data_IF_369545203143
#
_entry.id   IF_369545203143
#
_cell.length_a   1.000
_cell.length_b   1.000
_cell.length_c   1.000
_cell.angle_alpha   90.00
_cell.angle_beta   90.00
_cell.angle_gamma   90.00
#
_symmetry.space_group_name_H-M   'P 1'
#
loop_
_entity.id
_entity.type
_entity.pdbx_description
1 polymer ?
#
# COMPACT_ATOMS: atom_id res chain seq x y z
N UNK A 1 47.47 9.18 -2.30
CA UNK A 1 46.24 8.31 -2.59
C UNK A 1 47.03 7.63 -1.07
N UNK A 2 45.52 6.77 -1.06
CA UNK A 2 44.50 5.96 -1.08
C UNK A 2 43.40 7.39 -1.23
N UNK A 3 42.44 6.84 -2.27
CA UNK A 3 41.84 5.87 -3.75
C UNK A 3 40.74 5.72 -3.51
N UNK A 4 40.02 6.90 -4.56
CA UNK A 4 38.30 6.54 -4.83
C UNK A 4 38.23 5.45 -5.90
N UNK A 5 37.66 4.17 -5.91
CA UNK A 5 37.56 3.91 -6.92
C UNK A 5 36.40 3.76 -6.99
N UNK A 6 36.04 4.72 -8.69
CA UNK A 6 34.76 4.73 -9.06
C UNK A 6 34.04 3.21 -9.49
N UNK A 7 33.20 3.03 -9.23
CA UNK A 7 32.02 2.50 -9.75
C UNK A 7 31.51 3.02 -11.09
N UNK A 8 31.72 2.51 -12.31
CA UNK A 8 31.45 2.87 -13.65
C UNK A 8 30.07 1.89 -13.54
N UNK A 9 29.25 3.39 -13.88
CA UNK A 9 27.52 2.53 -14.72
C UNK A 9 28.30 2.79 -16.23
N UNK A 10 27.36 1.23 -16.82
CA UNK A 10 27.55 1.04 -18.66
C UNK A 10 26.93 2.07 -19.08
N UNK A 11 26.71 3.00 -19.68
CA UNK A 11 26.70 3.71 -21.26
C UNK A 11 25.71 5.11 -20.54
N UNK A 12 26.98 6.15 -20.28
CA UNK A 12 27.38 7.33 -20.88
C UNK A 12 28.00 8.34 -20.01
N UNK A 13 29.38 8.53 -20.08
CA UNK A 13 30.34 8.88 -18.89
C UNK A 13 30.20 10.41 -18.80
N UNK A 14 29.48 10.99 -18.23
CA UNK A 14 30.45 12.40 -17.74
C UNK A 14 29.91 12.06 -15.67
N UNK A 15 31.14 12.28 -15.10
CA UNK A 15 31.15 12.40 -13.98
C UNK A 15 30.97 14.18 -13.55
N UNK A 16 29.86 14.33 -12.81
CA UNK A 16 29.68 15.69 -12.07
C UNK A 16 29.75 15.44 -10.54
N UNK A 17 31.06 16.67 -10.00
CA UNK A 17 30.78 17.45 -9.05
C UNK A 17 29.54 17.97 -8.47
N UNK A 18 28.32 17.67 -7.72
CA UNK A 18 27.95 18.71 -7.29
C UNK A 18 28.85 19.59 -6.36
N UNK A 19 29.21 20.79 -6.10
CA UNK A 19 29.53 21.87 -5.45
C UNK A 19 28.62 22.14 -4.77
N UNK A 20 28.30 22.57 -3.37
CA UNK A 20 27.67 23.71 -3.02
C UNK A 20 28.58 24.27 -1.87
N UNK A 21 28.45 25.55 -2.18
CA UNK A 21 29.31 26.69 -1.39
C UNK A 21 28.11 27.19 -0.61
N UNK A 22 28.27 27.55 0.53
CA UNK A 22 27.38 28.07 1.86
C UNK A 22 28.40 29.30 1.74
N UNK A 23 27.64 30.71 1.48
CA UNK A 23 28.30 31.99 1.70
C UNK A 23 27.05 32.68 2.83
N UNK A 24 27.41 32.37 4.54
CA UNK A 24 26.92 33.09 5.35
C UNK A 24 28.02 33.62 6.56
N UNK A 25 28.23 34.92 6.85
CA UNK A 25 29.06 35.18 8.29
C UNK A 25 28.83 34.27 9.09
N UNK A 26 29.95 33.00 9.76
CA UNK A 26 29.61 33.11 11.12
C UNK A 26 28.82 31.55 11.73
N UNK A 27 28.79 30.63 10.86
CA UNK A 27 28.34 29.10 10.73
C UNK A 27 29.22 28.26 9.79
N UNK A 28 29.88 27.60 10.57
CA UNK A 28 30.60 26.38 10.28
C UNK A 28 29.84 25.44 10.20
N UNK A 29 29.49 24.67 9.39
CA UNK A 29 29.16 23.53 8.55
C UNK A 29 29.97 22.11 9.01
N UNK A 30 30.45 21.64 9.45
CA UNK A 30 31.82 19.92 9.80
C UNK A 30 31.71 19.10 8.84
N UNK A 31 30.28 18.90 7.79
CA UNK A 31 30.18 18.10 6.70
C UNK A 31 28.70 18.19 5.59
N UNK A 32 28.98 18.67 4.75
CA UNK A 32 27.82 18.47 3.78
C UNK A 32 27.46 17.03 2.94
N UNK A 33 26.34 16.15 3.21
CA UNK A 33 26.23 15.23 2.29
C UNK A 33 25.22 15.12 1.41
N UNK A 34 25.61 14.78 -0.19
CA UNK A 34 24.59 14.72 -0.69
C UNK A 34 24.49 13.31 -1.09
N UNK A 35 22.98 12.94 -0.94
CA UNK A 35 22.60 11.39 -1.45
C UNK A 35 22.27 11.33 -2.24
N UNK A 36 22.59 10.80 -3.59
CA UNK A 36 21.74 10.44 -4.97
C UNK A 36 21.08 9.36 -4.58
N UNK A 37 20.02 9.30 -4.86
CA UNK A 37 18.83 8.36 -5.17
C UNK A 37 18.27 8.70 -6.47
N UNK A 38 17.82 8.31 -7.80
CA UNK A 38 17.16 8.35 -8.44
C UNK A 38 16.31 9.87 -9.00
N UNK A 39 17.38 10.85 -8.83
CA UNK A 39 17.56 12.28 -9.69
C UNK A 39 16.64 13.09 -8.56
N UNK A 40 17.06 12.67 -7.68
CA UNK A 40 16.46 13.82 -6.49
C UNK A 40 17.71 13.90 -6.00
N UNK A 41 18.01 15.51 -5.15
CA UNK A 41 19.28 15.53 -4.32
C UNK A 41 19.21 16.49 -3.29
N UNK A 42 18.94 15.95 -2.18
CA UNK A 42 18.57 16.97 -0.73
C UNK A 42 20.04 17.04 -0.01
N UNK A 43 19.86 18.02 0.76
CA UNK A 43 20.86 18.74 1.27
C UNK A 43 20.35 18.41 3.02
N UNK A 44 21.91 17.87 3.48
CA UNK A 44 21.51 17.74 5.02
C UNK A 44 22.84 18.61 5.79
N UNK A 45 22.33 19.29 6.81
CA UNK A 45 22.90 19.87 7.63
C UNK A 45 23.19 19.70 9.08
N UNK A 46 24.62 18.83 9.31
CA UNK A 46 24.96 18.58 10.52
C UNK A 46 25.42 19.64 11.24
N UNK A 47 25.24 20.36 12.61
CA UNK A 47 26.20 20.76 13.13
C UNK A 47 24.86 21.80 14.34
N UNK A 48 25.69 21.91 15.49
CA UNK A 48 25.67 21.94 17.03
C UNK A 48 24.99 23.66 16.87
N UNK A 49 24.40 23.63 17.84
CA UNK A 49 23.34 24.88 18.44
C UNK A 49 23.60 25.67 17.84
N UNK A 50 23.30 26.64 17.12
CA UNK A 50 23.42 28.13 16.46
C UNK A 50 22.79 29.16 17.50
N UNK A 51 22.78 29.88 18.36
CA UNK A 51 22.40 30.81 19.19
C UNK A 51 22.22 31.96 18.07
N UNK A 52 20.92 32.34 17.18
CA UNK A 52 20.89 33.19 15.98
C UNK A 52 19.25 33.81 15.94
N UNK A 53 18.74 34.32 15.28
CA UNK A 53 17.31 34.80 14.92
C UNK A 53 16.75 34.00 14.72
N UNK A 54 15.27 33.68 15.12
CA UNK A 54 14.34 32.50 14.59
C UNK A 54 14.19 31.79 13.20
N UNK A 55 14.51 33.06 11.83
CA UNK A 55 14.63 32.72 10.62
C UNK A 55 16.00 32.26 10.09
N UNK A 56 16.58 31.55 9.71
CA UNK A 56 17.51 32.06 8.49
C UNK A 56 17.19 31.45 6.82
N UNK A 57 17.97 32.67 6.70
CA UNK A 57 17.92 33.06 4.74
C UNK A 57 19.15 32.38 4.49
N UNK A 58 19.00 31.21 3.49
CA UNK A 58 20.17 30.38 2.90
C UNK A 58 19.50 30.86 1.48
N UNK A 59 20.86 31.71 0.44
CA UNK A 59 21.17 31.60 -0.88
C UNK A 59 21.63 30.42 -1.18
N UNK A 60 20.73 29.44 -2.10
CA UNK A 60 21.03 28.01 -2.67
C UNK A 60 21.52 28.50 -4.11
N UNK A 61 22.93 28.63 -4.70
CA UNK A 61 23.38 28.58 -5.63
C UNK A 61 23.62 27.32 -6.15
N UNK A 62 22.76 27.04 -7.49
CA UNK A 62 22.95 25.89 -7.93
C UNK A 62 23.71 26.08 -9.17
N UNK A 63 25.14 25.81 -9.28
CA UNK A 63 26.11 26.17 -10.88
C UNK A 63 25.78 25.03 -11.75
N UNK A 64 25.04 25.32 -12.78
CA UNK A 64 24.87 24.17 -13.71
C UNK A 64 26.51 24.22 -14.61
N UNK A 65 25.78 23.29 -15.93
CA UNK A 65 26.96 23.17 -16.43
C UNK A 65 26.95 24.59 -17.86
N UNK A 66 28.50 25.14 -18.13
CA UNK A 66 28.43 26.05 -18.88
C UNK A 66 27.21 26.15 -20.11
N UNK A 67 26.23 27.01 -19.85
CA UNK A 67 25.11 27.51 -21.20
C UNK A 67 23.73 27.18 -20.43
N UNK A 68 23.27 26.83 -19.10
CA UNK A 68 22.54 26.59 -18.27
C UNK A 68 22.44 27.94 -17.28
N UNK A 69 21.05 28.69 -17.32
CA UNK A 69 20.49 29.65 -16.01
C UNK A 69 19.85 29.20 -15.54
N UNK A 70 20.01 29.22 -14.48
CA UNK A 70 19.13 29.01 -12.75
C UNK A 70 18.79 29.54 -12.53
N UNK A 71 17.71 29.58 -11.88
CA UNK A 71 16.77 31.16 -11.34
C UNK A 71 17.32 30.87 -9.84
N UNK A 72 18.15 32.23 -9.18
CA UNK A 72 18.20 32.11 -7.31
C UNK A 72 16.90 31.76 -7.03
N UNK A 73 17.13 31.44 -6.02
CA UNK A 73 15.83 30.72 -5.14
C UNK A 73 16.50 30.74 -3.42
N UNK A 74 16.12 32.08 -3.14
CA UNK A 74 15.69 32.29 -1.77
C UNK A 74 14.77 31.65 -1.14
N UNK A 75 14.74 31.29 0.35
CA UNK A 75 14.19 30.36 1.14
C UNK A 75 14.64 30.78 2.89
N UNK A 76 13.55 30.37 3.73
CA UNK A 76 13.43 30.89 5.02
C UNK A 76 12.93 29.77 5.43
N UNK A 77 13.97 29.28 6.57
CA UNK A 77 14.00 28.27 7.65
C UNK A 77 14.10 28.86 8.88
N UNK A 78 12.60 28.30 9.34
CA UNK A 78 12.46 28.15 11.21
C UNK A 78 12.92 26.97 12.25
N UNK A 79 13.48 27.73 13.09
CA UNK A 79 14.26 27.06 13.89
C UNK A 79 12.91 26.07 14.54
N UNK A 80 13.22 24.48 14.75
CA UNK A 80 12.02 23.71 15.36
C UNK A 80 11.51 22.68 14.33
N UNK A 81 12.31 21.42 14.50
CA UNK A 81 11.68 20.55 13.09
C UNK A 81 12.18 20.62 11.99
N UNK A 82 12.97 19.97 11.39
CA UNK A 82 13.49 19.55 10.56
C UNK A 82 13.03 18.14 10.33
N UNK A 83 12.05 17.77 10.04
CA UNK A 83 11.66 16.85 9.35
C UNK A 83 10.85 16.80 8.49
N UNK A 84 11.74 17.55 6.81
CA UNK A 84 10.59 17.93 5.74
C UNK A 84 11.85 17.85 4.72
N UNK A 85 11.17 17.10 3.67
CA UNK A 85 12.14 17.25 2.62
C UNK A 85 11.67 18.43 1.56
N UNK A 86 12.71 19.29 1.56
CA UNK A 86 12.39 20.23 0.27
C UNK A 86 12.15 19.71 -1.21
N UNK A 87 11.43 19.39 -1.52
CA UNK A 87 11.33 19.52 -3.25
C UNK A 87 11.57 20.60 -3.94
N UNK A 88 12.50 20.11 -4.64
CA UNK A 88 13.05 21.76 -5.65
C UNK A 88 12.78 20.77 -6.70
N UNK A 89 11.78 21.41 -7.85
CA UNK A 89 10.94 20.80 -8.91
C UNK A 89 11.75 21.71 -9.89
N UNK A 90 12.44 20.57 -11.06
CA UNK A 90 13.47 20.92 -12.01
C UNK A 90 12.51 21.36 -13.17
N UNK A 91 12.01 22.29 -13.84
CA UNK A 91 11.06 22.49 -14.85
C UNK A 91 11.94 22.41 -15.61
N UNK A 92 11.60 21.10 -16.82
CA UNK A 92 12.24 20.98 -18.43
C UNK A 92 11.74 22.21 -19.42
N UNK A 93 12.59 23.00 -19.38
CA UNK A 93 12.09 23.55 -20.39
C UNK A 93 11.91 23.01 -21.69
N UNK A 94 10.76 23.39 -22.67
CA UNK A 94 10.42 23.04 -24.02
C UNK A 94 11.30 23.89 -24.98
N UNK A 95 12.14 23.34 -26.09
CA UNK A 95 13.09 23.42 -26.89
C UNK A 95 11.94 24.45 -27.49
N UNK A 96 12.06 25.66 -27.91
CA UNK A 96 11.73 26.67 -28.85
C UNK A 96 12.77 26.78 -30.09
N UNK A 97 12.58 26.32 -31.35
CA UNK A 97 13.08 26.28 -32.45
C UNK A 97 13.28 27.50 -32.78
N UNK A 98 14.27 28.31 -33.38
CA UNK A 98 14.45 29.28 -34.02
C UNK A 98 14.14 30.18 -35.11
N UNK A 99 13.58 30.87 -35.24
CA UNK A 99 13.56 32.18 -36.17
C UNK A 99 13.76 33.47 -36.15
N UNK A 100 13.88 34.34 -36.98
CA UNK A 100 14.57 35.34 -36.58
C UNK A 100 13.65 37.02 -37.08
N UNK A 101 14.42 37.67 -36.61
CA UNK A 101 14.21 39.37 -36.37
C UNK A 101 13.34 40.18 -37.81
N UNK A 102 12.47 40.65 -37.42
CA UNK A 102 12.37 41.96 -38.05
C UNK A 102 10.73 42.48 -38.16
N UNK A 103 10.15 43.54 -37.74
CA UNK A 103 10.30 44.94 -38.07
C UNK A 103 8.78 45.27 -38.72
N UNK A 104 8.32 46.55 -38.32
CA UNK A 104 7.51 47.17 -39.26
C UNK A 104 5.82 47.63 -38.28
N UNK A 105 5.41 48.63 -38.49
CA UNK A 105 4.35 49.18 -37.81
C UNK A 105 3.35 48.97 -39.19
N UNK A 106 2.01 49.36 -38.47
CA UNK A 106 0.90 50.38 -38.99
C UNK A 106 0.12 49.69 -39.98
N UNK A 107 -1.43 49.85 -39.79
CA UNK A 107 -2.50 50.08 -39.77
C UNK A 107 -3.42 49.77 -41.16
N UNK A 108 -4.87 49.76 -40.92
CA UNK A 108 -5.81 50.13 -41.97
C UNK A 108 -6.65 48.90 -42.38
N UNK A 109 -7.69 49.48 -42.59
CA UNK A 109 -8.82 48.85 -43.02
C UNK A 109 -9.78 47.47 -43.37
N UNK A 110 -10.79 47.89 -42.13
CA UNK A 110 -12.28 47.83 -42.73
C UNK A 110 -12.94 46.48 -43.45
N UNK A 111 -14.73 46.19 -43.40
CA UNK A 111 -15.25 45.83 -44.08
C UNK A 111 -16.03 44.44 -44.01
N UNK A 112 -16.66 44.37 -43.65
CA UNK A 112 -17.67 43.07 -43.50
C UNK A 112 -19.15 42.68 -42.43
N UNK A 113 -20.23 44.32 -42.40
CA UNK A 113 -21.33 43.64 -41.66
C UNK A 113 -21.74 42.32 -42.36
N UNK A 114 -22.85 41.14 -41.52
CA UNK A 114 -23.63 41.30 -41.61
C UNK A 114 -24.65 40.12 -40.54
N UNK A 115 -25.66 39.90 -40.04
CA UNK A 115 -26.47 40.12 -38.85
C UNK A 115 -26.35 38.67 -38.42
N UNK A 116 -26.62 37.78 -37.56
CA UNK A 116 -27.48 36.83 -36.64
C UNK A 116 -27.29 36.69 -35.22
N UNK A 117 -28.80 36.74 -35.10
CA UNK A 117 -28.74 36.89 -33.35
C UNK A 117 -27.85 36.29 -32.64
N UNK A 118 -27.55 36.91 -31.21
CA UNK A 118 -27.16 36.29 -29.80
C UNK A 118 -27.67 35.12 -29.13
N UNK A 119 -26.98 34.02 -29.57
CA UNK A 119 -27.70 32.93 -28.76
C UNK A 119 -26.22 32.98 -27.73
N UNK A 120 -26.91 33.42 -26.67
CA UNK A 120 -25.67 33.18 -25.64
C UNK A 120 -24.78 32.43 -25.61
N UNK A 121 -23.83 31.50 -25.18
CA UNK A 121 -22.55 30.97 -25.07
C UNK A 121 -23.20 29.64 -24.29
N UNK A 122 -23.52 28.50 -24.66
CA UNK A 122 -23.56 27.02 -24.13
C UNK A 122 -22.35 26.88 -23.26
N UNK A 123 -22.73 27.25 -22.19
CA UNK A 123 -22.15 26.36 -20.85
C UNK A 123 -21.30 25.50 -21.24
N UNK A 124 -20.59 24.95 -22.06
CA UNK A 124 -19.66 23.78 -21.50
C UNK A 124 -19.69 23.30 -20.73
N UNK A 125 -20.10 22.04 -20.04
CA UNK A 125 -20.17 21.52 -18.79
C UNK A 125 -18.36 20.91 -19.13
N UNK A 126 -17.57 21.50 -17.52
CA UNK A 126 -16.66 21.04 -17.59
C UNK A 126 -16.67 19.44 -18.17
N UNK A 127 -16.42 18.73 -19.04
CA UNK A 127 -15.73 17.19 -19.25
C UNK A 127 -15.13 16.88 -17.83
N UNK A 128 -16.08 16.45 -16.55
CA UNK A 128 -14.81 15.62 -15.54
C UNK A 128 -14.11 14.91 -16.54
N UNK A 129 -12.73 15.17 -16.52
CA UNK A 129 -11.65 14.22 -17.09
C UNK A 129 -11.21 13.43 -16.30
N UNK A 130 -11.88 12.19 -15.70
CA UNK A 130 -11.51 10.99 -14.75
C UNK A 130 -9.94 11.24 -14.14
N UNK A 131 -9.51 11.23 -13.52
CA UNK A 131 -8.14 11.69 -12.61
C UNK A 131 -7.12 10.61 -13.34
N UNK A 132 -6.32 10.79 -14.15
CA UNK A 132 -5.34 9.88 -14.82
C UNK A 132 -4.93 8.87 -14.04
N UNK A 133 -4.57 9.14 -12.60
CA UNK A 133 -4.71 7.76 -11.28
C UNK A 133 -5.94 6.62 -11.19
N UNK A 134 -7.27 7.38 -11.31
CA UNK A 134 -8.21 7.02 -11.90
C UNK A 134 -8.12 6.04 -12.58
N UNK A 135 -8.12 6.36 -13.86
CA UNK A 135 -7.80 5.88 -14.83
C UNK A 135 -6.42 4.76 -14.88
N UNK A 136 -5.75 4.86 -13.92
CA UNK A 136 -4.76 3.49 -13.64
C UNK A 136 -4.78 1.95 -12.38
N UNK A 137 -6.39 2.91 -11.84
CA UNK A 137 -6.75 2.44 -11.01
C UNK A 137 -8.02 1.68 -11.24
N UNK A 138 -8.65 1.60 -12.46
CA UNK A 138 -9.67 1.16 -12.96
C UNK A 138 -8.68 -0.33 -13.18
N UNK A 139 -8.94 -1.25 -13.27
CA UNK A 139 -8.91 -2.46 -13.04
C UNK A 139 -9.14 -3.44 -14.08
N UNK A 140 -10.47 -2.95 -14.42
CA UNK A 140 -11.37 -3.79 -15.36
C UNK A 140 -12.40 -5.23 -14.46
N UNK A 141 -11.95 -4.89 -13.51
CA UNK A 141 -12.26 -6.36 -12.56
C UNK A 141 -12.89 -5.66 -11.22
N UNK A 142 -13.48 -6.64 -10.68
CA UNK A 142 -14.30 -6.51 -9.13
C UNK A 142 -13.11 -6.56 -8.18
N UNK A 143 -12.26 -5.53 -8.42
CA UNK A 143 -10.90 -5.44 -7.31
C UNK A 143 -11.23 -6.09 -5.90
N UNK A 144 -10.73 -7.17 -5.40
CA UNK A 144 -10.69 -7.45 -3.94
C UNK A 144 -9.27 -7.27 -3.60
N UNK A 145 -9.58 -5.67 -2.48
CA UNK A 145 -8.14 -5.99 -1.36
C UNK A 145 -8.47 -6.70 -0.19
N UNK A 146 -7.58 -7.53 0.03
CA UNK A 146 -7.65 -8.60 0.95
C UNK A 146 -7.25 -8.32 2.37
N UNK A 147 -6.56 -6.79 2.63
CA UNK A 147 -6.38 -6.58 3.61
C UNK A 147 -6.45 -5.28 4.25
N UNK A 148 -7.71 -5.22 4.83
CA UNK A 148 -7.98 -3.34 5.79
C UNK A 148 -7.90 -3.80 7.01
N UNK A 149 -8.44 -2.84 8.03
CA UNK A 149 -8.54 -2.27 9.06
C UNK A 149 -9.53 -1.28 9.72
N UNK A 150 -10.52 -1.66 10.59
CA UNK A 150 -11.37 -0.47 11.18
C UNK A 150 -10.56 -0.61 12.79
N UNK A 151 -10.98 0.12 13.16
CA UNK A 151 -10.66 0.47 14.81
C UNK A 151 -9.92 1.38 15.28
N UNK A 152 -9.26 1.55 16.42
CA UNK A 152 -8.22 2.99 17.04
C UNK A 152 -7.16 2.44 16.81
N UNK A 153 -6.31 2.75 16.13
CA UNK A 153 -4.55 3.29 16.08
C UNK A 153 -4.41 4.35 16.16
N UNK A 154 -3.61 5.17 17.15
CA UNK A 154 -3.01 6.01 17.94
C UNK A 154 -2.27 6.62 16.74
N UNK A 155 -2.43 7.76 15.47
CA UNK A 155 -1.78 8.12 14.52
C UNK A 155 -2.05 7.60 13.14
N UNK A 156 -3.30 7.53 13.42
CA UNK A 156 -3.96 6.99 11.98
C UNK A 156 -5.21 7.09 11.69
N UNK A 157 -5.97 7.11 10.95
CA UNK A 157 -7.27 7.51 10.47
C UNK A 157 -8.07 6.17 9.94
N UNK A 158 -8.36 5.28 10.76
CA UNK A 158 -8.82 3.92 10.51
C UNK A 158 -10.36 3.88 10.86
N UNK A 159 -10.94 5.06 10.23
CA UNK A 159 -12.99 4.82 10.96
C UNK A 159 -12.92 4.43 9.46
N UNK A 160 -14.17 4.43 9.78
CA UNK A 160 -15.46 3.14 8.61
C UNK A 160 -15.41 3.98 7.79
N UNK A 161 -15.80 5.05 7.62
CA UNK A 161 -15.91 6.65 6.99
C UNK A 161 -14.46 6.46 6.14
N UNK A 162 -13.57 6.83 6.71
CA UNK A 162 -12.38 6.81 5.96
C UNK A 162 -11.88 5.35 4.96
N UNK A 163 -12.16 4.26 5.46
CA UNK A 163 -11.74 3.48 4.68
C UNK A 163 -13.27 3.01 3.59
N UNK A 164 -14.42 3.57 3.85
CA UNK A 164 -15.43 3.42 2.38
C UNK A 164 -14.90 4.41 1.73
N UNK A 165 -14.88 5.59 2.00
CA UNK A 165 -14.60 7.04 1.16
C UNK A 165 -13.12 6.57 0.36
N UNK A 166 -12.38 5.67 0.94
CA UNK A 166 -10.70 5.71 0.28
C UNK A 166 -10.86 4.40 -0.99
N UNK A 167 -11.54 3.39 -0.41
CA UNK A 167 -12.40 2.17 -1.34
C UNK A 167 -13.17 2.16 -2.37
N UNK A 168 -14.09 3.45 -2.44
CA UNK A 168 -14.65 4.02 -3.36
C UNK A 168 -13.57 4.68 -4.72
N UNK A 169 -12.91 5.34 -3.97
CA UNK A 169 -11.81 6.07 -4.64
C UNK A 169 -10.87 5.48 -5.47
N UNK A 170 -10.17 4.27 -4.64
CA UNK A 170 -9.17 3.25 -5.48
C UNK A 170 -10.25 2.15 -6.40
N UNK A 171 -11.46 2.51 -6.52
CA UNK A 171 -12.40 0.98 -7.33
C UNK A 171 -12.19 0.02 -6.54
N UNK A 172 -12.01 -0.07 -5.82
CA UNK A 172 -11.65 -1.65 -4.49
C UNK A 172 -13.97 -1.86 -4.57
N UNK A 173 -13.82 -3.03 -5.09
CA UNK A 173 -15.33 -3.53 -5.38
C UNK A 173 -15.56 -4.37 -3.60
N UNK A 174 -14.68 -5.14 -3.12
CA UNK A 174 -14.86 -5.86 -1.33
C UNK A 174 -13.32 -5.61 -0.86
N UNK A 175 -13.48 -4.97 0.38
CA UNK A 175 -12.18 -5.62 0.84
C UNK A 175 -12.78 -6.25 2.03
N UNK A 176 -11.64 -6.94 2.75
CA UNK A 176 -11.34 -8.01 3.88
C UNK A 176 -10.92 -7.16 4.55
N UNK A 177 -11.73 -6.78 5.95
CA UNK A 177 -10.92 -6.09 7.09
C UNK A 177 -11.05 -6.91 8.34
N UNK A 178 -10.11 -6.41 9.03
CA UNK A 178 -10.22 -7.23 10.71
C UNK A 178 -10.46 -5.74 11.50
N UNK A 179 -10.86 -5.70 12.77
CA UNK A 179 -10.80 -4.86 14.01
C UNK A 179 -9.26 -4.54 14.46
N UNK A 180 -8.96 -3.69 14.52
CA UNK A 180 -7.29 -3.54 15.01
C UNK A 180 -7.35 -3.38 16.44
N UNK A 181 -8.63 -2.91 16.95
CA UNK A 181 -8.54 -2.74 18.44
C UNK A 181 -8.36 -3.90 19.31
N UNK A 182 -8.71 -5.11 18.33
CA UNK A 182 -7.82 -6.52 19.11
C UNK A 182 -6.18 -6.66 19.07
N UNK A 183 -5.75 -5.90 18.98
CA UNK A 183 -4.76 -5.85 18.83
C UNK A 183 -4.08 -5.34 20.13
N UNK A 184 -2.95 -5.55 21.36
CA UNK A 184 -2.53 -4.89 22.44
C UNK A 184 -1.41 -4.17 21.96
N UNK A 185 -1.54 -3.38 22.12
CA UNK A 185 -0.28 -2.16 21.69
C UNK A 185 -0.68 -0.89 22.65
N UNK A 186 0.05 -1.14 23.71
CA UNK A 186 -0.42 0.18 24.87
C UNK A 186 -0.28 1.49 24.50
N UNK A 187 -1.63 2.18 24.96
CA UNK A 187 -1.52 3.69 24.38
C UNK A 187 -1.97 3.88 22.52
N UNK A 188 -1.54 2.76 21.56
CA UNK A 188 -1.74 2.66 19.90
C UNK A 188 -3.37 2.28 20.34
N UNK A 189 -3.87 1.25 20.86
CA UNK A 189 -5.06 0.49 20.38
C UNK A 189 -5.83 0.62 21.47
N UNK A 190 -7.53 -0.15 21.69
CA UNK A 190 -8.28 0.24 22.50
C UNK A 190 -7.81 -1.59 23.29
N UNK A 191 -7.04 -2.41 22.61
CA UNK A 191 -7.22 -3.57 23.08
C UNK A 191 -7.79 -4.86 23.97
N UNK A 192 -9.03 -4.81 22.97
CA UNK A 192 -10.41 -5.16 23.36
C UNK A 192 -10.07 -6.78 23.28
N UNK A 193 -11.08 -7.11 24.15
CA UNK A 193 -10.97 -8.60 24.12
C UNK A 193 -11.25 -9.01 22.68
N UNK A 194 -10.41 -10.21 22.47
CA UNK A 194 -11.26 -11.20 21.12
C UNK A 194 -12.50 -10.62 20.46
N UNK A 195 -13.11 -11.10 21.42
CA UNK A 195 -14.71 -11.28 20.92
C UNK A 195 -15.63 -9.91 20.44
N UNK A 196 -15.16 -9.21 21.92
CA UNK A 196 -15.65 -7.96 21.71
C UNK A 196 -15.29 -7.20 20.01
N UNK A 197 -13.65 -7.29 19.65
CA UNK A 197 -13.00 -6.75 18.52
C UNK A 197 -14.12 -7.54 17.44
N UNK A 198 -14.25 -8.70 17.35
CA UNK A 198 -14.89 -9.46 16.44
C UNK A 198 -16.09 -9.22 16.51
N UNK A 199 -17.01 -8.78 17.22
CA UNK A 199 -18.15 -8.22 17.06
C UNK A 199 -18.91 -7.05 16.51
N UNK A 200 -17.81 -6.41 17.43
CA UNK A 200 -17.44 -4.84 16.32
C UNK A 200 -17.46 -5.18 15.14
N UNK A 201 -16.31 -5.93 14.25
CA UNK A 201 -16.39 -6.10 13.06
C UNK A 201 -17.54 -6.47 12.27
N UNK A 202 -18.04 -7.52 12.95
CA UNK A 202 -19.20 -7.90 12.82
C UNK A 202 -20.48 -6.61 12.30
N UNK A 203 -21.10 -5.68 13.02
CA UNK A 203 -21.28 -5.06 12.92
C UNK A 203 -21.19 -3.79 12.15
N UNK A 204 -20.23 -3.59 11.57
CA UNK A 204 -19.56 -2.99 10.30
C UNK A 204 -19.84 -3.00 9.23
N UNK A 205 -19.69 -5.02 9.33
CA UNK A 205 -20.02 -5.50 8.02
C UNK A 205 -21.20 -5.07 7.69
N UNK A 206 -22.36 -5.83 8.69
CA UNK A 206 -23.40 -5.48 8.89
C UNK A 206 -24.18 -4.04 7.88
N UNK A 207 -23.31 -3.21 8.73
CA UNK A 207 -23.74 -1.28 7.87
C UNK A 207 -23.52 -1.41 6.35
N UNK A 208 -22.29 -2.35 6.36
CA UNK A 208 -21.80 -2.31 4.63
C UNK A 208 -21.44 -3.27 3.86
N UNK A 209 -22.96 -4.48 3.74
CA UNK A 209 -22.96 -6.13 3.37
C UNK A 209 -22.72 -5.87 1.80
N UNK A 210 -22.60 -4.85 1.15
CA UNK A 210 -21.90 -5.18 -0.50
C UNK A 210 -20.17 -4.52 -0.57
N UNK A 211 -19.64 -3.75 0.39
CA UNK A 211 -18.75 -3.74 0.53
C UNK A 211 -17.50 -4.21 1.01
N UNK A 212 -17.81 -4.68 2.44
CA UNK A 212 -16.95 -5.25 3.20
C UNK A 212 -17.26 -6.84 4.03
N UNK A 213 -16.13 -7.89 3.98
CA UNK A 213 -16.16 -8.95 4.96
C UNK A 213 -15.16 -8.80 6.11
N UNK A 214 -15.68 -9.57 6.82
CA UNK A 214 -14.72 -9.83 8.02
C UNK A 214 -13.62 -10.71 7.90
N UNK A 215 -12.59 -10.67 8.52
CA UNK A 215 -11.29 -11.65 8.71
C UNK A 215 -11.43 -11.71 10.59
N UNK A 216 -11.32 -12.72 11.10
CA UNK A 216 -11.93 -12.93 12.76
C UNK A 216 -10.28 -12.63 13.19
N UNK A 217 -10.32 -11.70 14.34
CA UNK A 217 -9.15 -11.09 15.04
C UNK A 217 -8.63 -12.55 15.75
N UNK A 218 -7.35 -13.09 15.72
CA UNK A 218 -7.11 -14.38 16.36
C UNK A 218 -6.36 -14.01 17.81
N UNK A 219 -6.69 -14.34 18.59
CA UNK A 219 -5.98 -14.18 20.54
C UNK A 219 -4.91 -15.46 20.98
N UNK A 220 -4.20 -15.99 20.34
CA UNK A 220 -3.47 -16.93 21.39
C UNK A 220 -3.19 -16.88 22.29
N UNK A 221 -3.29 -15.59 22.32
CA UNK A 221 -2.77 -15.02 24.11
C UNK A 221 -4.11 -15.18 25.06
N UNK A 222 -5.00 -15.37 24.80
CA UNK A 222 -5.87 -14.82 25.23
C UNK A 222 -6.53 -15.94 26.36
N UNK A 223 -5.57 -17.08 26.74
CA UNK A 223 -5.64 -18.43 27.07
C UNK A 223 -6.98 -18.87 27.43
N UNK A 224 -7.25 -19.21 26.09
CA UNK A 224 -8.39 -20.10 25.64
C UNK A 224 -8.51 -21.39 25.42
N UNK A 225 -8.71 -22.51 25.94
CA UNK A 225 -8.63 -23.72 25.58
C UNK A 225 -8.64 -24.08 24.22
N UNK A 226 -8.41 -25.38 23.71
CA UNK A 226 -8.65 -25.31 21.91
C UNK A 226 -10.31 -25.58 21.66
N UNK A 227 -10.99 -26.15 22.35
CA UNK A 227 -12.41 -26.21 22.57
C UNK A 227 -13.20 -25.23 22.86
N UNK A 228 -12.47 -24.02 23.53
CA UNK A 228 -12.77 -22.29 23.68
C UNK A 228 -13.04 -22.03 21.71
N UNK A 229 -11.63 -21.96 21.66
CA UNK A 229 -11.43 -21.04 20.44
C UNK A 229 -12.01 -21.75 19.64
N UNK A 230 -12.02 -23.16 19.32
CA UNK A 230 -13.68 -23.66 18.02
C UNK A 230 -14.50 -23.19 18.28
N UNK A 231 -15.09 -23.11 19.81
CA UNK A 231 -16.83 -22.80 20.04
C UNK A 231 -16.72 -21.21 19.46
N UNK A 232 -15.52 -20.47 19.84
CA UNK A 232 -15.70 -18.92 19.80
C UNK A 232 -15.43 -18.82 18.38
N UNK A 233 -14.86 -19.33 17.57
CA UNK A 233 -14.74 -19.21 15.92
C UNK A 233 -16.09 -19.90 15.15
N UNK A 234 -16.48 -21.01 15.46
CA UNK A 234 -17.82 -21.41 14.97
C UNK A 234 -19.09 -20.77 15.44
N UNK A 235 -19.49 -19.59 15.92
CA UNK A 235 -20.11 -18.74 16.29
C UNK A 235 -19.70 -17.55 15.19
N UNK A 236 -18.69 -17.15 14.89
CA UNK A 236 -18.37 -16.16 14.04
C UNK A 236 -18.46 -16.84 12.39
N UNK A 237 -18.26 -17.78 12.59
CA UNK A 237 -18.83 -18.77 11.00
C UNK A 237 -19.73 -19.16 10.39
N UNK A 238 -20.76 -18.71 11.65
CA UNK A 238 -22.05 -19.24 11.54
C UNK A 238 -23.09 -17.68 11.02
N UNK A 239 -22.47 -16.54 11.38
CA UNK A 239 -23.09 -15.39 11.17
C UNK A 239 -23.50 -15.49 9.55
N UNK A 240 -24.59 -14.72 9.39
CA UNK A 240 -25.17 -14.53 8.04
C UNK A 240 -25.44 -12.87 7.82
N UNK A 241 -25.46 -12.43 6.47
CA UNK A 241 -25.81 -11.71 6.24
C UNK A 241 -27.17 -11.83 4.92
N UNK A 242 -28.50 -10.97 4.91
CA UNK A 242 -29.08 -11.39 4.14
C UNK A 242 -27.96 -10.81 2.44
N UNK A 243 -29.18 -11.99 2.03
CA UNK A 243 -27.88 -12.78 0.35
C UNK A 243 -28.64 -11.32 -0.35
N UNK A 244 -29.35 -10.57 -0.29
CA UNK A 244 -29.96 -9.75 -1.01
C UNK A 244 -29.13 -8.20 -1.21
N UNK A 245 -28.51 -7.95 0.03
CA UNK A 245 -27.65 -7.07 0.79
C UNK A 245 -26.32 -6.85 0.39
N UNK A 246 -25.83 -8.09 -0.28
CA UNK A 246 -24.33 -8.74 -0.64
C UNK A 246 -24.32 -7.81 -1.48
N UNK A 247 -24.01 -7.47 -2.58
CA UNK A 247 -23.91 -7.17 -3.49
C UNK A 247 -23.31 -8.25 -4.86
N UNK A 248 -23.54 -9.61 -4.56
CA UNK A 248 -23.52 -10.44 -5.09
C UNK A 248 -22.02 -11.87 -4.67
N UNK A 249 -22.03 -10.80 -3.32
CA UNK A 249 -20.63 -11.52 -2.64
C UNK A 249 -21.53 -12.78 -1.60
N UNK A 250 -20.42 -13.40 -0.95
CA UNK A 250 -20.98 -14.54 -0.23
C UNK A 250 -21.92 -14.28 0.82
N UNK A 251 -23.19 -14.24 1.59
CA UNK A 251 -23.81 -14.09 2.65
C UNK A 251 -22.52 -14.11 4.02
N UNK A 252 -22.13 -15.13 4.16
CA UNK A 252 -20.59 -15.22 4.86
C UNK A 252 -20.26 -13.46 6.00
N UNK A 253 -20.24 -13.26 6.96
CA UNK A 253 -19.75 -11.96 7.37
C UNK A 253 -18.10 -12.39 7.63
N UNK A 254 -18.19 -13.47 7.98
CA UNK A 254 -16.77 -14.02 8.37
C UNK A 254 -16.15 -15.03 7.54
N UNK A 255 -14.76 -14.50 6.55
CA UNK A 255 -14.56 -15.39 5.77
C UNK A 255 -13.05 -15.79 5.79
N UNK A 256 -12.25 -15.36 7.39
CA UNK A 256 -10.93 -15.66 7.25
C UNK A 256 -10.77 -15.29 8.72
N UNK A 257 -9.66 -15.87 9.48
CA UNK A 257 -8.69 -15.78 10.54
C UNK A 257 -7.48 -14.68 10.62
N UNK A 258 -7.61 -13.65 10.95
CA UNK A 258 -6.27 -12.63 10.73
C UNK A 258 -5.59 -13.45 12.63
N UNK A 259 -4.19 -13.30 12.61
CA UNK A 259 -2.80 -13.03 13.05
C UNK A 259 -2.41 -11.88 13.13
N UNK A 260 -1.60 -11.42 14.37
CA UNK A 260 -0.93 -10.61 14.09
C UNK A 260 0.33 -10.67 15.60
N UNK A 261 1.20 -11.82 15.54
CA UNK A 261 2.13 -12.16 16.30
C UNK A 261 2.45 -10.86 17.38
N UNK A 262 3.17 -9.89 16.04
CA UNK A 262 4.13 -8.90 16.97
C UNK A 262 3.02 -7.75 18.18
N UNK A 263 1.75 -7.15 17.44
CA UNK A 263 0.59 -6.88 18.36
C UNK A 263 0.42 -7.29 19.31
N UNK A 264 0.28 -8.82 19.52
CA UNK A 264 -0.25 -9.61 20.62
C UNK A 264 0.50 -10.65 21.34
N UNK A 265 1.97 -10.58 20.91
CA UNK A 265 2.86 -10.59 22.19
C UNK A 265 3.45 -12.11 22.48
N UNK A 266 3.17 -12.75 20.79
CA UNK A 266 3.20 -14.32 20.92
C UNK A 266 4.46 -14.54 19.72
N UNK A 267 5.20 -15.55 19.45
CA UNK A 267 6.04 -16.22 18.54
C UNK A 267 4.48 -17.11 17.80
N UNK A 268 4.74 -16.52 16.53
CA UNK A 268 4.05 -16.89 14.94
C UNK A 268 3.85 -18.66 15.58
N UNK A 269 5.08 -19.53 15.64
CA UNK A 269 4.38 -20.82 15.89
C UNK A 269 4.62 -21.57 16.87
N UNK A 270 4.07 -21.07 18.12
CA UNK A 270 3.35 -20.73 19.41
C UNK A 270 2.19 -22.17 19.54
N UNK A 271 2.03 -23.49 20.31
CA UNK A 271 1.18 -24.37 19.53
C UNK A 271 -0.11 -23.88 20.48
N UNK A 272 -0.06 -22.52 21.07
CA UNK A 272 -1.61 -21.75 21.15
C UNK A 272 -2.23 -21.43 19.70
N UNK A 273 -1.49 -21.21 18.98
CA UNK A 273 -1.79 -20.72 17.64
C UNK A 273 -2.09 -22.23 16.92
N UNK A 274 -2.07 -23.21 16.54
CA UNK A 274 -2.64 -24.40 16.69
C UNK A 274 -4.06 -24.66 16.48
N UNK A 275 -4.81 -24.50 17.95
CA UNK A 275 -6.08 -24.46 17.52
C UNK A 275 -7.00 -23.73 16.55
N UNK A 276 -5.97 -22.35 16.34
CA UNK A 276 -7.21 -21.53 15.29
C UNK A 276 -6.93 -21.91 13.84
N UNK A 277 -6.03 -22.47 13.80
CA UNK A 277 -5.91 -23.25 12.67
C UNK A 277 -6.61 -24.46 12.52
N UNK A 278 -6.40 -25.02 13.45
CA UNK A 278 -7.64 -26.38 13.68
C UNK A 278 -9.14 -26.12 13.19
N UNK A 279 -9.19 -25.14 13.89
CA UNK A 279 -10.29 -24.45 13.52
C UNK A 279 -10.54 -24.10 11.77
N UNK A 280 -9.89 -22.94 11.88
CA UNK A 280 -9.82 -22.40 10.14
C UNK A 280 -10.05 -23.69 9.15
N UNK A 281 -9.18 -24.71 9.54
CA UNK A 281 -9.38 -25.73 8.37
C UNK A 281 -10.69 -26.31 8.13
N UNK A 282 -11.39 -26.61 9.36
CA UNK A 282 -12.61 -26.94 9.52
C UNK A 282 -13.60 -26.33 8.64
N UNK A 283 -13.16 -24.90 8.78
CA UNK A 283 -14.19 -23.90 7.85
C UNK A 283 -14.28 -23.65 6.97
N UNK A 284 -13.09 -24.04 6.40
CA UNK A 284 -12.47 -23.59 4.98
C UNK A 284 -12.28 -22.28 5.13
N UNK A 285 -11.39 -21.79 6.17
CA UNK A 285 -11.07 -20.49 6.41
C UNK A 285 -9.56 -20.42 6.26
N UNK A 286 -9.12 -19.37 5.18
CA UNK A 286 -7.43 -18.90 5.09
C UNK A 286 -6.87 -18.57 6.63
N UNK A 287 -6.34 -18.37 6.64
CA UNK A 287 -5.38 -17.99 7.86
C UNK A 287 -4.57 -16.46 7.31
N UNK A 288 -4.57 -15.31 7.71
CA UNK A 288 -3.92 -14.41 7.01
C UNK A 288 -2.70 -13.93 8.43
N UNK A 289 -1.43 -13.73 8.47
CA UNK A 289 -0.47 -13.56 9.42
C UNK A 289 0.36 -12.31 9.00
N UNK A 290 0.51 -11.34 9.92
CA UNK A 290 1.05 -10.34 10.08
C UNK A 290 2.70 -10.84 9.82
N UNK A 291 3.29 -10.47 8.56
CA UNK A 291 4.41 -11.02 8.11
C UNK A 291 5.87 -10.39 8.57
N UNK A 292 6.61 -10.21 9.19
CA UNK A 292 7.55 -8.92 9.82
C UNK A 292 8.56 -9.13 9.61
N UNK A 293 9.68 -8.62 8.80
CA UNK A 293 11.11 -8.61 8.09
C UNK A 293 12.39 -8.28 9.33
N UNK A 294 11.87 -8.28 10.41
CA UNK A 294 12.55 -7.51 11.77
C UNK A 294 12.29 -7.89 13.03
N UNK A 295 11.05 -8.18 12.73
CA UNK A 295 10.36 -9.05 14.03
C UNK A 295 10.39 -10.42 13.89
N UNK A 296 11.19 -11.23 15.12
CA UNK A 296 11.34 -12.83 14.80
C UNK A 296 9.61 -13.35 15.17
N UNK A 297 9.09 -12.47 16.16
CA UNK A 297 7.87 -13.46 16.54
C UNK A 297 6.42 -13.33 15.41
N UNK A 298 7.44 -12.42 14.45
CA UNK A 298 5.68 -12.48 13.24
C UNK A 298 6.73 -13.16 11.95
N UNK A 299 7.81 -13.73 12.01
CA UNK A 299 9.06 -13.72 10.93
C UNK A 299 8.42 -14.78 9.74
N UNK A 300 8.59 -14.76 8.85
CA UNK A 300 8.22 -15.53 7.36
C UNK A 300 8.60 -17.25 7.67
N UNK A 301 10.01 -17.60 8.76
CA UNK A 301 9.95 -19.15 9.05
C UNK A 301 9.38 -18.90 10.19
N UNK A 302 8.64 -18.73 10.96
CA UNK A 302 8.13 -19.06 11.91
C UNK A 302 6.67 -18.79 11.43
N UNK A 303 5.87 -18.47 10.48
CA UNK A 303 4.88 -18.61 9.69
C UNK A 303 5.02 -19.83 8.88
N UNK A 304 5.72 -19.69 8.39
CA UNK A 304 6.07 -21.47 7.13
C UNK A 304 6.07 -22.91 8.84
N UNK A 305 6.81 -22.32 9.61
CA UNK A 305 6.69 -23.68 10.52
C UNK A 305 5.56 -24.28 11.21
N UNK A 306 4.95 -23.01 11.36
CA UNK A 306 2.90 -23.15 11.77
C UNK A 306 2.44 -23.59 10.67
N UNK A 307 2.56 -23.20 9.38
CA UNK A 307 1.95 -23.64 8.59
C UNK A 307 1.74 -25.16 8.16
N UNK A 308 3.10 -25.46 8.56
CA UNK A 308 3.67 -26.96 8.01
C UNK A 308 2.81 -27.90 9.07
N UNK A 309 2.61 -27.40 10.16
CA UNK A 309 1.47 -28.32 10.94
C UNK A 309 0.53 -28.15 10.40
N UNK A 310 -0.13 -27.68 9.96
CA UNK A 310 -1.51 -27.39 9.36
C UNK A 310 -1.25 -26.99 7.72
N UNK A 311 -0.95 -28.24 7.26
CA UNK A 311 -0.66 -28.21 5.57
C UNK A 311 -2.19 -27.40 4.55
N UNK A 312 -3.06 -28.10 5.23
CA UNK A 312 -4.34 -28.27 3.91
C UNK A 312 -4.66 -26.54 4.42
N UNK A 313 -4.29 -26.06 5.36
CA UNK A 313 -4.79 -24.42 5.85
C UNK A 313 -4.18 -23.46 4.97
N UNK A 314 -4.64 -22.86 3.68
CA UNK A 314 -4.32 -21.30 3.19
C UNK A 314 -3.71 -20.19 4.40
N UNK A 315 -2.47 -20.32 4.06
CA UNK A 315 -1.67 -19.36 4.82
C UNK A 315 -1.35 -17.93 3.93
N UNK A 316 -1.67 -16.50 4.04
CA UNK A 316 -1.29 -15.72 3.67
C UNK A 316 0.03 -14.79 4.46
N UNK A 317 1.41 -14.45 3.84
CA UNK A 317 1.84 -13.76 4.61
C UNK A 317 1.91 -12.04 4.26
N UNK A 318 1.33 -11.28 5.21
CA UNK A 318 0.99 -10.01 4.64
C UNK A 318 1.61 -9.26 4.97
N UNK A 319 2.19 -8.31 3.71
CA UNK A 319 3.15 -6.90 3.25
C UNK A 319 3.90 -7.81 3.21
N UNK A 320 4.30 -9.24 3.00
CA UNK A 320 5.77 -10.30 2.33
C UNK A 320 6.86 -9.96 3.13
N UNK A 321 7.20 -9.50 4.39
CA UNK A 321 7.80 -9.02 5.38
C UNK A 321 8.25 -7.66 5.60
N UNK A 322 6.87 -6.99 6.32
CA UNK A 322 6.94 -5.75 6.64
C UNK A 322 8.06 -5.58 7.60
N UNK A 323 8.56 -4.25 6.78
CA UNK A 323 9.49 -3.20 7.71
C UNK A 323 10.96 -3.52 7.47
N UNK A 324 11.21 -4.79 7.12
CA UNK A 324 12.32 -5.49 6.87
C UNK A 324 12.75 -5.89 5.45
N UNK A 325 13.63 -7.12 4.92
CA UNK A 325 13.82 -7.77 4.01
C UNK A 325 12.59 -8.71 3.91
N UNK A 326 12.13 -8.13 2.00
CA UNK A 326 10.94 -9.32 1.59
C UNK A 326 11.19 -10.94 1.23
N UNK A 327 12.87 -11.04 1.05
CA UNK A 327 13.58 -11.96 0.26
C UNK A 327 12.87 -13.08 1.51
N UNK A 328 13.15 -13.15 2.70
CA UNK A 328 12.51 -14.37 3.19
C UNK A 328 11.38 -15.10 3.29
N UNK A 329 10.03 -13.89 3.22
CA UNK A 329 8.85 -14.17 2.50
C UNK A 329 8.75 -14.57 1.73
N UNK A 330 9.23 -14.67 0.39
CA UNK A 330 9.04 -14.55 -0.47
C UNK A 330 9.75 -16.41 -0.93
N UNK A 331 10.77 -16.88 -0.27
CA UNK A 331 11.72 -18.11 -0.13
C UNK A 331 10.82 -19.07 0.87
N UNK A 332 10.18 -18.52 1.60
CA UNK A 332 9.18 -19.52 2.37
C UNK A 332 7.96 -20.05 1.54
N UNK A 333 7.45 -19.20 0.52
CA UNK A 333 6.87 -19.48 -0.14
C UNK A 333 6.61 -20.37 -1.39
N UNK A 334 8.19 -19.78 -1.93
CA UNK A 334 8.68 -20.43 -2.94
C UNK A 334 8.73 -22.28 -2.48
N UNK A 335 9.75 -22.03 -0.87
CA UNK A 335 9.89 -23.49 -0.39
C UNK A 335 8.57 -24.18 -0.30
N UNK A 336 7.65 -23.41 0.18
CA UNK A 336 6.47 -24.59 0.35
C UNK A 336 5.22 -25.17 -0.88
N UNK A 337 5.84 -24.06 -1.77
CA UNK A 337 4.95 -24.34 -2.92
C UNK A 337 6.26 -25.78 -4.10
N UNK A 338 7.13 -25.86 -3.53
CA UNK A 338 8.27 -26.83 -4.25
C UNK A 338 8.10 -28.10 -3.30
N UNK A 339 8.05 -28.02 -2.15
CA UNK A 339 7.89 -29.26 -1.15
C UNK A 339 6.54 -29.98 -0.94
N UNK A 340 5.18 -28.78 -1.24
CA UNK A 340 4.41 -29.32 -1.04
C UNK A 340 4.00 -29.19 0.51
N UNK A 341 5.10 -29.11 1.70
CA UNK A 341 4.51 -28.99 3.04
C UNK A 341 3.99 -28.12 3.89
N UNK A 342 3.70 -26.84 2.74
CA UNK A 342 2.39 -26.04 3.46
C UNK A 342 1.88 -25.17 2.02
N UNK A 343 0.86 -24.37 2.77
CA UNK A 343 -0.08 -23.94 1.48
C UNK A 343 0.47 -22.35 1.67
N UNK A 344 1.45 -21.73 1.69
CA UNK A 344 2.09 -20.61 1.72
C UNK A 344 1.56 -19.71 0.14
N UNK A 345 0.75 -18.32 0.37
CA UNK A 345 0.96 -17.10 -0.12
C UNK A 345 1.69 -15.66 0.20
N UNK A 346 1.70 -14.75 -0.67
CA UNK A 346 1.66 -13.73 -0.28
C UNK A 346 0.84 -12.60 -0.47
N UNK A 347 1.23 -11.20 -0.20
CA UNK A 347 0.20 -10.11 -0.22
C UNK A 347 1.18 -9.00 -0.49
N UNK A 348 0.57 -8.01 -1.03
CA UNK A 348 1.29 -7.06 -1.67
C UNK A 348 1.86 -5.22 -0.98
N UNK A 349 0.47 -5.57 0.26
CA UNK A 349 0.85 -4.37 1.33
C UNK A 349 2.61 -3.95 1.69
N UNK A 350 2.41 -2.53 1.10
CA UNK A 350 3.93 -2.52 1.29
C UNK A 350 5.24 -2.88 0.38
N UNK A 351 4.69 -3.36 -0.17
CA UNK A 351 5.64 -4.25 -1.24
C UNK A 351 6.00 -3.47 -2.61
N UNK A 352 7.35 -3.04 -2.80
CA UNK A 352 7.69 -2.34 -3.89
C UNK A 352 7.32 -2.85 -5.18
N UNK A 353 7.33 -1.73 -6.44
CA UNK A 353 7.03 -2.77 -7.40
C UNK A 353 8.02 -3.88 -8.03
N UNK A 354 9.07 -3.27 -7.87
CA UNK A 354 10.45 -4.60 -8.07
C UNK A 354 10.32 -5.52 -7.59
N UNK A 355 10.10 -5.20 -6.38
CA UNK A 355 9.93 -6.14 -4.92
C UNK A 355 8.88 -7.85 -5.53
N UNK A 356 7.47 -6.80 -5.77
CA UNK A 356 6.25 -7.63 -6.27
C UNK A 356 6.86 -8.44 -7.68
N UNK A 357 7.26 -7.87 -8.65
CA UNK A 357 7.24 -8.58 -10.01
C UNK A 357 8.70 -9.71 -9.60
N UNK A 358 9.70 -9.92 -8.82
CA UNK A 358 10.40 -10.48 -8.50
C UNK A 358 9.76 -11.66 -7.71
N UNK A 359 8.94 -11.43 -6.60
CA UNK A 359 8.31 -12.58 -5.54
C UNK A 359 6.96 -12.92 -7.15
N UNK A 360 6.70 -12.44 -7.52
CA UNK A 360 5.69 -13.07 -8.74
C UNK A 360 6.42 -14.55 -9.67
N UNK A 361 7.25 -13.86 -10.50
CA UNK A 361 8.72 -14.69 -11.23
C UNK A 361 8.85 -16.15 -10.23
N UNK A 362 8.79 -16.04 -9.06
CA UNK A 362 9.60 -16.94 -8.38
C UNK A 362 8.40 -17.74 -7.90
N UNK A 363 7.38 -17.24 -7.42
CA UNK A 363 6.36 -17.91 -6.48
C UNK A 363 5.07 -18.36 -7.53
N UNK A 364 4.97 -17.61 -8.85
CA UNK A 364 3.77 -17.58 -9.38
C UNK A 364 2.45 -16.58 -9.29
N UNK A 365 2.11 -15.78 -10.12
CA UNK A 365 0.91 -15.24 -9.95
C UNK A 365 -0.62 -15.45 -9.08
N UNK A 366 -0.52 -17.27 -9.49
CA UNK A 366 -1.67 -17.56 -8.08
C UNK A 366 -1.38 -17.75 -6.70
N UNK A 367 -0.04 -17.19 -6.62
CA UNK A 367 0.32 -17.38 -5.08
C UNK A 367 0.28 -15.89 -4.33
N UNK A 368 -0.28 -14.84 -5.29
CA UNK A 368 0.24 -13.52 -4.36
C UNK A 368 -1.19 -12.73 -4.77
N UNK A 369 -1.67 -12.23 -3.77
CA UNK A 369 -3.16 -11.36 -3.72
C UNK A 369 -2.81 -10.08 -3.62
N UNK A 370 -3.70 -9.46 -4.10
CA UNK A 370 -3.99 -7.89 -3.75
C UNK A 370 -3.99 -7.48 -2.57
N UNK A 371 -3.57 -6.83 -1.71
CA UNK A 371 -3.78 -5.74 -0.37
C UNK A 371 -3.00 -4.49 -0.48
N UNK A 372 -3.24 -4.00 0.57
CA UNK A 372 -3.02 -2.43 0.17
C UNK A 372 -2.99 -2.21 1.84
N UNK A 373 -3.63 -2.75 2.84
CA UNK A 373 -3.58 -2.56 4.70
C UNK A 373 -4.24 -0.86 4.60
N UNK A 374 -5.22 -1.25 3.55
CA UNK A 374 -6.25 -0.11 3.38
C UNK A 374 -6.37 0.81 5.04
N UNK A 375 -6.45 2.18 4.17
CA UNK A 375 -5.96 3.91 5.13
C UNK A 375 -4.88 3.41 5.95
N UNK A 376 -3.85 2.71 6.01
CA UNK A 376 -2.58 2.96 6.04
C UNK A 376 -2.06 4.35 6.06
N UNK A 377 -2.22 5.04 5.10
CA UNK A 377 -1.30 6.43 4.13
C UNK A 377 -2.70 7.33 4.26
N UNK A 378 -4.22 6.96 5.14
CA UNK A 378 -4.65 8.30 4.95
C UNK A 378 -5.53 8.39 3.99
N UNK A 379 -6.01 9.57 3.57
CA UNK A 379 -6.30 10.10 2.27
C UNK A 379 -5.91 9.79 1.40
N UNK A 380 -5.96 9.25 -0.12
CA UNK A 380 -5.38 8.81 -1.38
C UNK A 380 -4.35 7.84 -0.78
N UNK A 381 -5.04 7.18 0.19
CA UNK A 381 -3.92 6.02 0.28
C UNK A 381 -4.27 4.72 -1.21
N UNK A 382 -4.79 4.71 -1.58
CA UNK A 382 -5.32 4.04 -3.31
C UNK A 382 -4.42 4.32 -3.92
N UNK A 383 -3.97 5.93 -4.11
CA UNK A 383 -3.46 6.84 -5.19
C UNK A 383 -1.62 6.36 -4.60
N UNK A 384 -1.19 5.78 -3.82
CA UNK A 384 0.39 5.41 -3.25
C UNK A 384 0.34 4.23 -4.18
N UNK A 385 -0.83 3.47 -4.32
CA UNK A 385 -0.26 2.19 -4.87
C UNK A 385 -0.31 2.04 -6.02
N UNK A 386 -0.99 2.94 -6.92
CA UNK A 386 -1.03 3.20 -8.33
C UNK A 386 0.09 2.28 -9.20
N UNK A 387 1.32 2.82 -8.78
CA UNK A 387 2.43 2.37 -9.34
C UNK A 387 2.21 1.02 -9.10
N UNK A 388 2.21 -0.01 -7.78
CA UNK A 388 2.19 -1.20 -7.72
C UNK A 388 0.74 -1.99 -8.49
N UNK A 389 -0.12 -1.40 -9.09
CA UNK A 389 -0.73 -1.47 -9.88
C UNK A 389 -1.09 -1.76 -11.55
N UNK A 390 0.27 -0.69 -11.76
CA UNK A 390 0.66 -0.52 -13.22
C UNK A 390 2.03 -1.73 -13.29
N UNK A 391 2.60 -2.39 -12.55
CA UNK A 391 3.41 -3.48 -12.54
C UNK A 391 2.54 -5.05 -12.42
N UNK A 392 1.07 -5.00 -11.37
CA UNK A 392 0.18 -5.74 -11.94
C UNK A 392 -0.14 -5.86 -13.26
N UNK A 393 -0.75 -5.03 -13.96
CA UNK A 393 -1.51 -5.06 -14.98
C UNK A 393 -0.08 -4.90 -15.94
N UNK A 394 1.38 -4.66 -16.17
CA UNK A 394 2.33 -5.33 -17.04
C UNK A 394 2.88 -6.74 -17.35
N UNK A 395 2.18 -7.49 -16.10
CA UNK A 395 2.17 -8.94 -16.25
C UNK A 395 1.07 -9.48 -17.53
N UNK A 396 0.18 -8.79 -17.57
CA UNK A 396 -0.67 -9.25 -18.71
C UNK A 396 -1.97 -9.48 -18.14
N UNK A 397 -3.09 -9.53 -18.91
CA UNK A 397 -4.29 -9.85 -17.83
C UNK A 397 -4.79 -10.74 -17.11
N UNK A 398 -4.51 -11.86 -17.91
CA UNK A 398 -4.94 -13.12 -16.74
C UNK A 398 -3.91 -13.10 -15.74
N UNK A 399 -2.50 -13.10 -15.11
CA UNK A 399 -2.06 -12.33 -14.26
C UNK A 399 -2.72 -11.68 -13.15
N UNK A 400 -3.00 -10.71 -14.14
CA UNK A 400 -3.40 -9.27 -13.30
C UNK A 400 -4.52 -9.77 -12.63
N UNK A 401 -5.79 -10.30 -13.22
CA UNK A 401 -6.98 -10.60 -12.78
C UNK A 401 -6.36 -11.62 -11.49
N UNK A 402 -5.92 -12.97 -11.79
CA UNK A 402 -5.15 -13.54 -10.86
C UNK A 402 -5.35 -12.99 -9.44
N UNK A 403 -4.19 -11.65 -9.63
CA UNK A 403 -3.72 -11.29 -8.08
C UNK A 403 -5.11 -9.96 -7.65
N UNK A 404 -5.54 -9.64 -8.90
CA UNK A 404 -6.28 -8.47 -7.98
C UNK A 404 -7.58 -8.91 -7.66
N UNK A 405 -7.75 -10.22 -7.87
CA UNK A 405 -9.83 -11.14 -7.59
C UNK A 405 -9.39 -12.06 -7.43
N UNK A 406 -8.85 -13.02 -8.56
CA UNK A 406 -9.15 -14.55 -8.35
C UNK A 406 -8.81 -15.63 -7.09
N UNK A 407 -7.48 -14.83 -7.09
CA UNK A 407 -6.86 -15.36 -5.77
C UNK A 407 -7.42 -15.48 -4.48
N UNK A 408 -7.79 -13.66 -3.96
CA UNK A 408 -8.60 -13.82 -2.93
C UNK A 408 -9.97 -14.04 -3.23
N UNK A 409 -10.90 -14.10 -4.45
CA UNK A 409 -12.29 -14.42 -4.62
C UNK A 409 -12.12 -16.32 -4.03
N UNK A 410 -11.30 -16.71 -4.84
CA UNK A 410 -10.95 -18.59 -4.31
C UNK A 410 -10.87 -18.68 -2.48
N UNK A 411 -10.08 -18.27 -2.31
CA UNK A 411 -9.58 -18.58 -1.04
C UNK A 411 -10.43 -17.85 0.45
N UNK A 412 -10.94 -17.35 0.02
CA UNK A 412 -11.93 -16.56 0.94
C UNK A 412 -13.48 -16.86 0.85
N UNK A 413 -13.51 -17.89 -0.25
CA UNK A 413 -14.76 -18.09 -0.51
C UNK A 413 -15.81 -17.13 -0.81
N UNK A 414 -15.48 -16.02 -1.65
CA UNK A 414 -16.40 -14.87 -1.67
C UNK A 414 -17.55 -15.57 -3.02
N UNK A 415 -17.81 -15.75 -3.40
CA UNK A 415 -18.90 -16.61 -4.33
C UNK A 415 -20.05 -16.48 -3.76
N UNK A 416 -21.18 -15.77 -4.65
CA UNK A 416 -22.38 -15.39 -3.88
C UNK A 416 -23.10 -16.70 -4.36
N UNK A 417 -24.41 -16.95 -3.59
CA UNK A 417 -25.06 -17.69 -3.70
C UNK A 417 -26.00 -17.77 -5.48
N UNK A 418 -25.75 -16.89 -5.96
CA UNK A 418 -26.63 -16.41 -7.65
C UNK A 418 -25.79 -16.87 -8.57
N UNK A 419 -24.28 -18.29 -8.43
CA UNK A 419 -24.02 -18.58 -9.34
C UNK A 419 -24.22 -20.06 -9.44
N UNK A 420 -25.04 -20.02 -10.66
CA UNK A 420 -25.62 -21.61 -11.20
C UNK A 420 -24.21 -22.53 -11.88
N UNK A 421 -23.10 -22.10 -11.87
CA UNK A 421 -22.05 -22.44 -12.48
C UNK A 421 -20.68 -23.13 -11.98
N UNK A 422 -20.89 -23.59 -10.47
CA UNK A 422 -20.24 -23.81 -9.60
C UNK A 422 -20.57 -25.77 -9.30
N UNK A 423 -19.53 -26.56 -9.74
CA UNK A 423 -20.11 -27.98 -9.85
C UNK A 423 -19.47 -28.20 -8.12
N UNK A 424 -20.69 -28.96 -7.90
CA UNK A 424 -20.82 -29.51 -6.39
C UNK A 424 -19.71 -29.52 -5.82
N UNK A 425 -19.39 -28.87 -4.90
CA UNK A 425 -18.34 -29.06 -3.92
C UNK A 425 -18.53 -30.88 -3.49
N UNK A 426 -19.39 -31.97 -4.23
CA UNK A 426 -18.65 -33.31 -3.09
C UNK A 426 -17.89 -33.19 -2.24
N UNK A 427 -17.97 -33.68 -0.89
CA UNK A 427 -17.00 -34.20 -0.02
C UNK A 427 -15.98 -35.21 -0.93
N UNK A 428 -14.71 -35.40 -0.71
CA UNK A 428 -14.11 -36.50 -1.21
C UNK A 428 -12.43 -36.68 -0.46
#
# INVERSE_FOLDING_TARGET
>A
MPGIQGLQCPRIGLQCPVAVALVAPGAFAESVQLRSCHGQAGLVLNGQDVEGPELLEVDIRVVPPAGCVTPRQRIQVRKGHLDGLVEICMIRGRHVGHLPSSGGRARDRFLGLHGGGLKGPEKDEPQHQTPAWKASVDTGFRTIDCHAHVGRFEGYDLSESTLLSELEEGGIALALASNIDGATVPGKTRGLPMDAANRAMAAVVRRNPARLRALAWGRPDAGLSPDGVRSHLQGLSDLRLNEVDTGGWTPRVFTGLKLHPEMNQYPADAFEVDPFLQASEAFGWPVVVHSDGKDDRASPERIHAMARRHPRVPVVLYHTGFGGPHEPAVRAAERAAASGDANLFLETAQLPPAAFLRAVERVGPRRVLFGTDATYYGAGHYRTYAPLVEAIRSLGEVPARAILHDNAFRLFGLEGTSNPESPNRTHR
#
